data_IF_878978896634
#
_entry.id   IF_878978896634
#
_cell.length_a   1.000
_cell.length_b   1.000
_cell.length_c   1.000
_cell.angle_alpha   90.00
_cell.angle_beta   90.00
_cell.angle_gamma   90.00
#
_symmetry.space_group_name_H-M   'P 1'
#
loop_
_entity.id
_entity.type
_entity.pdbx_description
1 polymer ?
#
# COMPACT_ATOMS: atom_id res chain seq x y z
N UNK A 1 -3.40 1.80 15.49
CA UNK A 1 -2.98 2.18 13.88
C UNK A 1 -1.89 2.85 13.94
N UNK A 2 -1.39 3.29 12.74
CA UNK A 2 0.11 3.98 12.81
C UNK A 2 -0.13 5.86 13.00
N UNK A 3 0.49 6.34 14.30
CA UNK A 3 0.17 7.79 13.79
C UNK A 3 0.76 8.78 12.70
N UNK A 4 1.73 7.56 11.93
CA UNK A 4 2.32 8.13 10.78
C UNK A 4 1.73 7.90 9.21
N UNK A 5 1.20 6.95 9.60
CA UNK A 5 0.05 6.78 8.14
C UNK A 5 -0.79 8.00 7.86
N UNK A 6 -0.58 8.49 6.55
CA UNK A 6 -1.02 9.88 6.35
C UNK A 6 -2.01 10.08 4.98
N UNK A 7 -2.24 8.24 4.63
CA UNK A 7 -3.14 8.10 3.46
C UNK A 7 -4.69 7.90 4.09
N UNK A 8 -4.81 8.51 5.45
CA UNK A 8 -6.26 8.42 6.02
C UNK A 8 -7.22 9.28 6.01
N UNK A 9 -8.76 9.04 6.28
CA UNK A 9 -9.51 10.38 6.20
C UNK A 9 -8.66 11.88 7.26
N UNK A 10 -9.29 12.45 7.15
CA UNK A 10 -8.98 13.57 7.71
C UNK A 10 -7.02 13.87 7.71
N UNK A 11 -6.11 13.09 7.13
CA UNK A 11 -5.24 13.55 6.97
C UNK A 11 -4.99 14.09 5.15
N UNK A 12 -3.78 14.04 5.21
CA UNK A 12 -3.22 14.90 3.62
C UNK A 12 -1.85 14.62 3.90
N UNK A 13 -1.04 14.72 2.12
CA UNK A 13 0.12 15.12 1.97
C UNK A 13 0.79 15.74 2.70
N UNK A 14 0.03 17.51 2.94
CA UNK A 14 0.43 18.61 3.79
C UNK A 14 0.79 18.25 5.03
N UNK A 15 0.29 17.73 5.62
CA UNK A 15 0.46 16.82 6.86
C UNK A 15 2.12 15.93 7.38
N UNK A 16 2.04 14.98 6.40
CA UNK A 16 3.26 14.76 5.49
C UNK A 16 4.38 15.52 6.00
N UNK A 17 4.33 16.52 4.65
CA UNK A 17 5.56 17.72 4.58
C UNK A 17 6.01 18.42 5.73
N UNK A 18 4.12 18.70 6.71
CA UNK A 18 4.81 19.53 7.55
C UNK A 18 5.42 19.01 8.59
N UNK A 19 5.20 17.66 8.69
CA UNK A 19 5.75 16.57 9.80
C UNK A 19 7.67 16.53 9.27
N UNK A 20 7.66 16.27 8.15
CA UNK A 20 9.34 16.28 7.55
C UNK A 20 9.98 17.02 7.92
N UNK A 21 9.18 18.30 7.39
CA UNK A 21 9.88 20.00 7.62
C UNK A 21 10.04 19.76 9.40
N UNK A 22 9.27 19.86 10.02
CA UNK A 22 9.02 20.05 11.48
C UNK A 22 10.40 18.95 12.02
N UNK A 23 10.64 17.66 11.88
CA UNK A 23 11.45 16.71 11.76
C UNK A 23 12.63 17.33 11.68
N UNK A 24 13.09 17.50 10.17
CA UNK A 24 14.52 18.38 9.88
C UNK A 24 15.06 19.67 11.05
N UNK A 25 13.90 20.63 11.02
CA UNK A 25 13.94 21.57 12.06
C UNK A 25 14.39 21.75 13.01
N UNK A 26 14.05 20.58 14.22
CA UNK A 26 13.99 20.33 15.32
C UNK A 26 15.07 19.66 15.30
N UNK A 27 15.98 18.82 14.68
CA UNK A 27 17.15 17.87 14.77
C UNK A 27 18.22 19.65 14.47
N UNK A 28 17.86 19.95 13.63
CA UNK A 28 19.01 21.03 13.06
C UNK A 28 19.15 21.92 15.13
N UNK A 29 17.78 22.56 15.23
CA UNK A 29 17.99 22.79 16.39
C UNK A 29 18.72 22.41 17.74
N UNK A 30 18.54 21.03 17.81
CA UNK A 30 19.19 20.08 18.72
C UNK A 30 20.46 19.90 18.40
N UNK A 31 21.24 20.99 17.98
CA UNK A 31 22.51 20.84 17.14
C UNK A 31 23.76 19.79 16.98
N UNK A 32 22.43 18.98 15.89
CA UNK A 32 22.99 18.19 15.38
C UNK A 32 23.17 19.01 13.52
N UNK A 33 24.51 18.48 13.44
CA UNK A 33 25.34 19.59 12.04
C UNK A 33 24.64 19.36 10.88
N UNK A 34 24.15 17.88 11.03
CA UNK A 34 23.87 17.20 9.79
C UNK A 34 22.26 16.61 9.88
N UNK A 35 21.26 16.41 9.10
CA UNK A 35 19.94 15.65 8.56
C UNK A 35 20.24 14.58 7.33
N UNK A 36 19.83 13.39 7.46
CA UNK A 36 20.13 12.27 6.67
C UNK A 36 18.64 11.66 6.53
N UNK A 37 17.89 12.04 5.28
CA UNK A 37 16.44 11.53 4.86
C UNK A 37 16.36 10.29 3.84
N UNK A 38 16.13 8.89 4.34
CA UNK A 38 15.99 7.75 3.26
C UNK A 38 14.76 7.53 2.61
N UNK A 39 14.21 7.87 1.34
CA UNK A 39 12.96 7.87 0.65
C UNK A 39 12.93 6.29 0.14
N UNK A 40 11.98 5.54 0.42
CA UNK A 40 11.80 4.34 0.15
C UNK A 40 10.51 4.30 -1.13
N UNK A 41 10.75 3.52 -2.39
CA UNK A 41 9.25 3.45 -2.62
C UNK A 41 8.89 1.89 -3.57
N UNK A 42 8.02 1.21 -3.17
CA UNK A 42 7.74 0.07 -4.08
C UNK A 42 7.38 0.01 -5.59
N UNK A 43 7.81 -0.70 -6.79
CA UNK A 43 7.86 -0.52 -7.91
C UNK A 43 6.60 -1.44 -7.75
N UNK A 44 5.70 -1.09 -8.89
CA UNK A 44 4.12 -2.17 -8.59
C UNK A 44 3.50 -2.58 -7.62
N UNK A 45 3.85 -1.70 -6.33
CA UNK A 45 3.05 -1.81 -5.09
C UNK A 45 1.78 -2.26 -4.89
N UNK A 46 1.18 -2.77 -6.13
CA UNK A 46 -0.64 -3.43 -5.88
C UNK A 46 -0.24 -4.66 -6.80
N UNK A 47 0.57 -4.24 -7.74
CA UNK A 47 0.35 -5.64 -8.68
C UNK A 47 1.19 -7.23 -8.21
N UNK A 48 2.19 -6.44 -7.28
CA UNK A 48 3.53 -7.78 -7.00
C UNK A 48 2.88 -7.91 -5.64
N UNK A 49 1.69 -7.59 -4.84
CA UNK A 49 1.48 -8.19 -3.25
C UNK A 49 0.96 -9.68 -3.32
N UNK A 50 1.89 -10.61 -2.30
CA UNK A 50 1.77 -11.97 -2.69
C UNK A 50 0.30 -11.74 -1.31
N UNK A 51 -0.52 -12.51 -1.69
CA UNK A 51 -2.07 -13.05 -1.56
C UNK A 51 -1.69 -14.01 -0.11
N UNK A 52 -1.14 -14.51 0.20
CA UNK A 52 -1.07 -15.46 1.76
C UNK A 52 -1.09 -14.32 2.43
N UNK A 53 0.33 -13.49 2.23
CA UNK A 53 0.51 -12.06 3.45
C UNK A 53 -0.50 -11.58 3.67
N UNK A 54 -1.21 -10.99 2.61
CA UNK A 54 -2.47 -10.17 2.54
C UNK A 54 -3.52 -11.23 3.89
N UNK A 55 -3.61 -12.59 3.66
CA UNK A 55 -4.51 -13.84 4.38
C UNK A 55 -4.07 -13.48 5.71
N UNK A 56 -2.59 -13.94 5.68
CA UNK A 56 -2.38 -14.56 7.00
C UNK A 56 -2.31 -12.83 7.85
N UNK A 57 -2.05 -11.94 7.74
CA UNK A 57 -2.31 -10.40 7.96
C UNK A 57 -3.76 -9.98 8.91
N UNK A 58 -4.85 -10.56 7.61
CA UNK A 58 -6.16 -10.59 7.88
C UNK A 58 -6.63 -11.50 9.32
N UNK A 59 -5.94 -12.72 9.11
CA UNK A 59 -6.12 -13.29 10.71
C UNK A 59 -5.58 -13.37 11.65
N UNK A 60 -4.27 -12.45 11.64
CA UNK A 60 -3.72 -12.30 12.31
C UNK A 60 -4.22 -11.03 13.12
N UNK A 61 -5.08 -9.65 12.28
CA UNK A 61 -6.20 -9.06 12.79
C UNK A 61 -7.73 -9.50 13.56
N UNK A 62 -7.71 -10.38 13.76
CA UNK A 62 -8.83 -11.40 13.65
C UNK A 62 -10.39 -10.81 13.21
N UNK A 63 -9.66 -10.84 11.85
CA UNK A 63 -10.99 -10.66 10.58
C UNK A 63 -12.03 -12.16 10.56
N UNK A 64 -13.19 -11.38 10.86
CA UNK A 64 -13.97 -13.00 10.52
C UNK A 64 -13.86 -13.67 9.54
N UNK A 65 -13.93 -15.28 9.92
CA UNK A 65 -13.49 -16.38 8.68
C UNK A 65 -14.18 -16.31 7.57
N UNK A 66 -15.49 -15.85 7.63
CA UNK A 66 -16.30 -15.75 6.56
C UNK A 66 -15.42 -14.47 5.80
N UNK A 67 -15.59 -13.50 5.59
CA UNK A 67 -14.55 -12.45 5.00
C UNK A 67 -13.10 -12.38 4.87
N UNK A 68 -12.64 -13.41 5.59
CA UNK A 68 -11.38 -13.92 4.90
C UNK A 68 -11.54 -14.61 4.04
N UNK A 69 -12.24 -15.42 3.80
CA UNK A 69 -12.49 -16.31 2.83
C UNK A 69 -13.15 -15.41 1.40
N UNK A 70 -13.86 -14.37 2.08
CA UNK A 70 -14.30 -14.18 0.75
C UNK A 70 -13.25 -13.21 -0.07
N UNK A 71 -12.43 -12.14 0.80
CA UNK A 71 -11.47 -11.71 0.44
C UNK A 71 -10.57 -13.06 -0.23
N UNK A 72 -9.46 -13.89 0.28
CA UNK A 72 -9.20 -15.05 -0.83
C UNK A 72 -9.62 -15.22 -1.69
N UNK A 73 -10.99 -16.11 -2.44
CA UNK A 73 -11.91 -16.02 -3.21
C UNK A 73 -12.01 -15.26 -4.21
N UNK A 74 -12.29 -13.47 -3.73
CA UNK A 74 -12.00 -12.31 -4.28
C UNK A 74 -10.47 -12.36 -5.03
N UNK A 75 -9.26 -12.53 -4.63
CA UNK A 75 -7.71 -12.31 -5.20
C UNK A 75 -7.18 -13.62 -5.48
N UNK A 76 -8.01 -14.78 -5.33
CA UNK A 76 -7.13 -15.83 -5.86
C UNK A 76 -8.21 -16.31 -7.69
N UNK A 77 -7.05 -16.81 -8.44
CA UNK A 77 -7.68 -17.02 -10.04
C UNK A 77 -8.13 -16.06 -10.66
N UNK A 78 -7.97 -14.88 -10.41
CA UNK A 78 -7.94 -13.95 -11.79
C UNK A 78 -7.74 -14.30 -12.70
N UNK A 79 -8.25 -13.55 -14.05
CA UNK A 79 -8.00 -12.93 -15.21
C UNK A 79 -7.83 -11.65 -15.18
N UNK A 80 -7.13 -10.99 -15.93
CA UNK A 80 -7.05 -9.69 -16.58
C UNK A 80 -7.08 -9.40 -17.83
N UNK A 81 -7.52 -8.30 -18.58
CA UNK A 81 -7.67 -8.23 -19.83
C UNK A 81 -7.53 -6.56 -19.66
N UNK A 82 -6.72 -5.91 -21.09
CA UNK A 82 -6.39 -4.24 -20.97
C UNK A 82 -7.50 -4.05 -22.26
N UNK A 83 -8.50 -3.33 -21.93
CA UNK A 83 -9.25 -2.62 -22.88
C UNK A 83 -8.93 -0.76 -23.62
N UNK A 84 -9.03 -0.55 -24.61
CA UNK A 84 -8.35 0.59 -25.58
C UNK A 84 -9.77 0.32 -26.22
N UNK A 85 -10.23 1.50 -26.24
CA UNK A 85 -11.31 1.98 -26.97
C UNK A 85 -12.19 0.76 -27.17
N UNK A 86 -12.14 -0.37 -28.63
CA UNK A 86 -12.71 -0.85 -28.73
C UNK A 86 -12.35 -2.21 -28.50
N UNK A 87 -11.06 -2.04 -28.61
CA UNK A 87 -9.96 -3.01 -28.44
C UNK A 87 -10.12 -4.14 -26.98
N UNK A 88 -9.83 -5.23 -27.30
CA UNK A 88 -9.12 -6.09 -25.86
C UNK A 88 -7.62 -6.76 -26.55
N UNK A 89 -6.74 -6.97 -25.37
CA UNK A 89 -6.03 -7.47 -24.86
C UNK A 89 -6.48 -9.24 -25.05
N UNK A 90 -5.90 -10.66 -24.93
CA UNK A 90 -5.91 -11.12 -24.58
C UNK A 90 -5.85 -11.53 -22.88
N UNK A 91 -6.80 -12.52 -22.53
CA UNK A 91 -6.87 -12.51 -21.39
C UNK A 91 -6.03 -13.03 -20.73
N UNK A 92 -5.30 -12.68 -19.11
CA UNK A 92 -3.95 -13.55 -18.58
C UNK A 92 -4.12 -13.59 -16.91
N UNK A 93 -3.67 -14.76 -16.84
CA UNK A 93 -4.02 -15.12 -15.55
C UNK A 93 -2.96 -13.73 -14.52
N UNK A 94 -3.60 -13.56 -13.05
CA UNK A 94 -3.02 -12.75 -12.32
C UNK A 94 -1.71 -13.70 -11.44
N UNK A 95 -0.64 -13.47 -11.22
CA UNK A 95 0.13 -14.15 -10.13
C UNK A 95 0.54 -13.78 -9.00
N UNK A 96 -0.31 -12.76 -8.82
CA UNK A 96 -0.30 -11.87 -7.27
C UNK A 96 -1.02 -10.59 -7.80
N UNK A 97 -0.92 -9.25 -6.66
CA UNK A 97 -1.49 -8.21 -6.29
C UNK A 97 -2.66 -8.23 -6.36
N UNK A 98 -3.46 -6.71 -6.41
CA UNK A 98 -4.71 -6.58 -6.17
C UNK A 98 -5.26 -5.69 -7.42
N UNK A 99 -6.60 -5.77 -7.42
CA UNK A 99 -7.27 -5.21 -8.45
C UNK A 99 -6.69 -3.87 -8.12
N UNK A 100 -7.11 -3.07 -9.37
CA UNK A 100 -7.11 -1.63 -9.68
C UNK A 100 -8.20 -1.31 -10.26
#
# INVERSE_FOLDING_TARGET
MDSMQFSLPSKSTTHALDYLLYSILAALESGQCSVRIFFADFRKGFDLVDHNIIIDELKRLDVHPSIVRWIYDFLTDREQCVKIDNYYSSWKKTNGGLPQ
#
